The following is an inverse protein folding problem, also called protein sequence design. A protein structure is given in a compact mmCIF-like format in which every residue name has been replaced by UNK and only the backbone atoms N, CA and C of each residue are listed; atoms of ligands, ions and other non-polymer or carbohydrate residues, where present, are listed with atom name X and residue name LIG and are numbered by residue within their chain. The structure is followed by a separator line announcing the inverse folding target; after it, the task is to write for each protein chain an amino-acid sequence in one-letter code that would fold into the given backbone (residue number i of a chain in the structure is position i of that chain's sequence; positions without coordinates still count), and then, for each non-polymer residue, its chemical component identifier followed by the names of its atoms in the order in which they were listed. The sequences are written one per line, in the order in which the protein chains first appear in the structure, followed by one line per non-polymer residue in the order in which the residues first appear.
data_IF_116381959513
#
_entry.id   IF_116381959513
#
_cell.length_a   1.000
_cell.length_b   1.000
_cell.length_c   1.000
_cell.angle_alpha   90.00
_cell.angle_beta   90.00
_cell.angle_gamma   90.00
#
_symmetry.space_group_name_H-M   'P 1'
#
loop_
_entity.id
_entity.type
_entity.pdbx_description
1 polymer ?
#
# COMPACT_ATOMS: atom_id res chain seq x y z
N UNK A 1 25.80 -57.36 7.00
CA UNK A 1 26.48 -56.56 7.61
C UNK A 1 26.61 -55.22 7.26
N UNK A 2 26.28 -54.35 7.67
CA UNK A 2 26.89 -53.60 7.80
C UNK A 2 26.03 -52.13 7.63
N UNK A 3 25.87 -51.37 8.66
CA UNK A 3 24.76 -50.53 9.16
C UNK A 3 25.65 -49.40 9.08
N UNK A 4 24.98 -48.54 7.82
CA UNK A 4 24.96 -47.13 8.03
C UNK A 4 24.20 -45.92 8.70
N UNK A 5 25.33 -45.58 9.82
CA UNK A 5 24.57 -44.38 10.33
C UNK A 5 24.15 -42.80 9.62
N UNK A 6 22.62 -42.56 9.68
CA UNK A 6 22.40 -41.12 9.40
C UNK A 6 22.79 -40.50 10.28
N UNK A 7 23.33 -39.63 9.92
CA UNK A 7 23.46 -38.45 11.13
C UNK A 7 22.36 -37.44 10.83
N UNK A 8 22.36 -36.37 11.77
CA UNK A 8 21.09 -35.36 11.83
C UNK A 8 21.64 -34.51 11.17
N UNK A 9 21.44 -33.51 9.85
CA UNK A 9 21.73 -32.40 9.57
C UNK A 9 20.99 -31.51 10.35
N UNK A 10 21.78 -30.90 11.54
CA UNK A 10 21.52 -29.99 11.74
C UNK A 10 21.30 -28.08 11.19
N UNK A 11 20.49 -27.98 11.05
CA UNK A 11 20.66 -26.74 10.25
C UNK A 11 20.81 -25.28 11.03
N UNK A 12 22.24 -25.24 11.18
CA UNK A 12 22.48 -23.82 11.28
C UNK A 12 22.03 -23.12 10.32
N UNK A 13 21.00 -22.07 10.47
CA UNK A 13 20.41 -20.84 9.84
C UNK A 13 21.62 -19.72 9.97
N UNK A 14 22.28 -19.33 9.17
CA UNK A 14 23.64 -18.64 8.88
C UNK A 14 23.08 -17.20 9.70
N UNK A 15 23.50 -16.49 11.19
CA UNK A 15 22.98 -15.50 11.66
C UNK A 15 23.89 -14.19 10.92
N UNK A 16 24.41 -14.23 9.53
CA UNK A 16 24.69 -13.74 8.34
C UNK A 16 23.78 -12.64 7.97
N UNK A 17 22.75 -12.70 7.89
CA UNK A 17 21.38 -12.12 6.85
C UNK A 17 21.24 -10.95 7.07
N UNK A 18 20.74 -11.56 8.84
CA UNK A 18 20.26 -9.88 9.78
C UNK A 18 21.48 -8.94 9.81
N UNK A 19 22.67 -9.50 9.87
CA UNK A 19 23.84 -8.51 10.09
C UNK A 19 23.89 -7.70 9.02
N UNK A 20 24.02 -8.51 7.82
CA UNK A 20 24.22 -7.46 6.72
C UNK A 20 22.92 -6.80 6.02
N UNK A 21 21.62 -7.16 6.45
CA UNK A 21 20.77 -6.31 6.28
C UNK A 21 20.54 -4.71 7.23
N UNK A 22 21.38 -4.92 8.50
CA UNK A 22 21.32 -3.76 9.56
C UNK A 22 22.49 -2.75 9.23
N UNK A 23 23.59 -3.35 8.43
CA UNK A 23 24.64 -2.79 7.71
C UNK A 23 24.50 -2.33 6.86
N UNK A 24 23.43 -2.99 6.06
CA UNK A 24 23.07 -1.77 4.75
C UNK A 24 21.71 -0.83 5.30
N UNK A 25 21.16 -0.79 5.96
CA UNK A 25 19.95 0.02 6.52
C UNK A 25 21.48 1.25 7.39
N UNK A 26 22.29 0.71 7.90
CA UNK A 26 23.06 1.61 8.35
C UNK A 26 24.02 2.34 7.97
N UNK A 27 24.22 2.13 6.51
CA UNK A 27 24.69 2.76 5.53
C UNK A 27 24.06 3.71 4.97
N UNK A 28 22.79 3.48 4.73
CA UNK A 28 21.75 4.46 4.21
C UNK A 28 21.49 5.36 5.41
N UNK A 29 21.94 5.26 6.61
CA UNK A 29 22.00 6.62 7.30
C UNK A 29 22.97 7.19 7.53
N UNK A 30 24.40 6.88 6.81
CA UNK A 30 25.63 7.37 6.87
C UNK A 30 25.97 7.93 5.66
N UNK A 31 25.25 8.28 4.52
CA UNK A 31 25.32 8.99 3.34
C UNK A 31 24.47 10.28 3.44
N UNK A 32 26.12 11.09 4.16
CA UNK A 32 25.44 12.66 3.75
C UNK A 32 25.08 13.25 2.29
N UNK A 33 23.71 13.63 2.24
CA UNK A 33 23.34 13.88 0.81
C UNK A 33 23.73 15.15 0.84
N UNK A 34 24.56 15.45 -0.51
CA UNK A 34 25.08 16.45 -1.07
C UNK A 34 23.45 16.78 -1.75
N UNK A 35 22.98 18.03 -1.06
CA UNK A 35 21.86 19.37 -1.95
C UNK A 35 22.50 19.70 -2.85
N UNK A 36 22.56 18.99 -4.27
CA UNK A 36 22.51 19.71 -5.50
C UNK A 36 21.59 20.03 -6.05
N UNK A 37 21.26 21.53 -5.85
CA UNK A 37 20.55 22.78 -6.57
C UNK A 37 19.79 21.92 -7.67
N UNK A 38 18.63 22.77 -6.68
CA UNK A 38 17.46 23.27 -7.35
C UNK A 38 17.06 24.96 -6.99
N UNK A 39 18.22 25.66 -7.38
CA UNK A 39 17.77 27.08 -7.24
C UNK A 39 18.05 27.65 -8.60
N UNK A 40 16.95 27.86 -9.39
CA UNK A 40 17.05 28.65 -10.86
C UNK A 40 15.57 29.59 -10.13
N UNK A 41 14.55 29.75 -9.60
CA UNK A 41 13.94 30.01 -9.43
C UNK A 41 13.38 30.69 -8.25
N UNK A 42 13.73 30.67 -7.01
CA UNK A 42 14.02 31.37 -5.71
C UNK A 42 12.45 31.15 -4.67
N UNK A 43 11.62 30.42 -5.49
CA UNK A 43 10.35 29.64 -4.87
C UNK A 43 11.21 28.41 -4.01
N UNK A 44 10.70 27.81 -2.58
CA UNK A 44 11.01 26.50 -2.20
C UNK A 44 9.85 25.96 -2.97
N UNK A 45 10.39 25.04 -2.93
CA UNK A 45 9.61 24.15 -3.83
C UNK A 45 8.24 23.56 -3.03
N UNK A 46 7.34 23.61 -3.24
CA UNK A 46 6.03 23.18 -3.40
C UNK A 46 5.70 22.12 -2.34
N UNK A 47 5.95 22.47 -1.01
CA UNK A 47 5.67 21.52 0.21
C UNK A 47 4.65 20.70 -0.47
N UNK A 48 4.79 19.32 -0.40
CA UNK A 48 4.10 18.20 -0.46
C UNK A 48 3.37 18.02 0.35
N UNK A 49 2.17 17.44 0.31
CA UNK A 49 0.41 17.25 0.28
C UNK A 49 1.14 16.41 1.08
N UNK A 50 1.55 15.12 0.10
CA UNK A 50 1.30 13.85 0.60
C UNK A 50 1.92 13.26 2.19
N UNK A 51 1.22 12.19 2.76
CA UNK A 51 1.86 11.69 4.70
C UNK A 51 2.60 10.13 4.20
N UNK A 52 3.24 10.47 4.71
CA UNK A 52 4.17 9.14 5.18
C UNK A 52 3.49 8.30 6.04
N UNK A 53 3.22 7.03 5.65
CA UNK A 53 2.24 6.29 6.58
C UNK A 53 2.70 5.11 7.03
N UNK A 54 2.25 4.92 8.31
CA UNK A 54 2.97 3.80 8.68
C UNK A 54 1.50 2.34 8.30
N UNK A 55 1.69 1.65 7.55
CA UNK A 55 1.12 0.19 7.49
C UNK A 55 1.68 -1.14 8.17
N UNK A 56 1.21 -1.46 9.34
CA UNK A 56 1.87 -2.16 10.10
C UNK A 56 1.79 -3.51 9.30
N UNK A 57 1.09 -4.13 9.15
CA UNK A 57 0.95 -5.27 8.45
C UNK A 57 1.92 -5.63 7.24
N UNK A 58 2.22 -4.43 6.22
CA UNK A 58 3.07 -4.79 5.47
C UNK A 58 4.33 -4.46 5.37
N UNK A 59 4.45 -4.38 6.38
CA UNK A 59 6.30 -4.58 7.17
C UNK A 59 6.67 -5.47 8.28
N UNK A 60 5.09 -6.17 8.47
CA UNK A 60 5.70 -7.25 9.94
C UNK A 60 5.45 -6.52 11.23
N UNK A 61 5.19 -5.28 11.57
CA UNK A 61 4.74 -4.95 12.81
C UNK A 61 3.61 -5.32 13.27
N UNK A 62 3.55 -5.38 14.39
CA UNK A 62 2.61 -6.21 15.02
C UNK A 62 2.22 -5.24 16.60
N UNK A 63 0.62 -5.08 16.81
CA UNK A 63 -0.12 -4.07 17.82
C UNK A 63 -1.31 -4.01 17.77
N UNK A 64 -2.05 -3.83 18.50
CA UNK A 64 -2.97 -2.86 18.59
C UNK A 64 -3.10 -1.28 18.13
N UNK A 65 -4.32 -0.94 17.95
CA UNK A 65 -4.08 0.52 17.37
C UNK A 65 -3.47 1.83 17.89
N UNK A 66 -3.42 1.92 19.81
CA UNK A 66 -2.81 2.49 20.55
C UNK A 66 -1.41 2.39 20.25
N UNK A 67 -0.85 0.93 20.70
CA UNK A 67 0.86 0.87 20.31
C UNK A 67 0.99 1.44 18.59
N UNK A 68 -0.15 0.99 18.04
CA UNK A 68 0.66 1.54 16.30
C UNK A 68 0.95 2.77 16.19
N UNK A 69 -0.49 3.93 16.28
CA UNK A 69 -0.20 5.36 17.33
C UNK A 69 1.01 5.59 18.55
N UNK A 70 1.16 5.17 18.63
CA UNK A 70 2.66 5.12 19.78
C UNK A 70 3.99 5.04 18.86
N UNK A 71 3.72 4.59 17.97
CA UNK A 71 5.19 3.22 16.77
C UNK A 71 5.53 4.89 16.29
N UNK A 72 4.38 5.22 15.12
CA UNK A 72 3.75 5.97 14.56
C UNK A 72 4.42 7.29 14.64
N UNK A 73 4.23 7.81 15.61
CA UNK A 73 4.09 9.22 16.62
C UNK A 73 6.00 9.17 16.65
N UNK A 74 6.33 8.07 17.35
CA UNK A 74 7.99 7.77 17.82
C UNK A 74 8.62 8.06 16.40
N UNK A 75 8.83 6.92 15.34
CA UNK A 75 8.87 7.32 14.00
C UNK A 75 9.12 8.14 12.92
N UNK A 76 8.08 9.36 13.57
CA UNK A 76 7.93 10.22 12.72
C UNK A 76 7.15 9.98 11.52
N UNK A 77 6.56 9.35 11.31
CA UNK A 77 5.29 8.78 10.29
C UNK A 77 4.34 10.21 10.58
N UNK A 78 3.64 10.28 9.72
CA UNK A 78 2.71 11.34 9.69
C UNK A 78 1.05 10.99 9.33
N UNK A 79 0.77 9.76 9.02
CA UNK A 79 -0.38 9.08 9.01
C UNK A 79 0.10 7.57 9.03
N UNK A 80 -1.66 7.01 9.30
CA UNK A 80 -0.90 5.45 9.87
C UNK A 80 -2.52 4.60 9.42
N UNK A 81 -2.47 3.11 9.38
CA UNK A 81 -3.30 2.72 8.52
C UNK A 81 -4.32 2.09 9.92
N UNK A 82 -5.89 2.79 10.00
CA UNK A 82 -6.95 2.12 10.75
C UNK A 82 -7.07 0.86 11.04
N UNK A 83 -6.99 0.66 12.11
CA UNK A 83 -7.76 -1.06 12.37
C UNK A 83 -9.73 -0.91 12.34
N UNK A 84 -10.15 -0.88 11.74
CA UNK A 84 -11.33 -0.47 11.18
C UNK A 84 -12.21 -0.96 12.12
N UNK A 85 -12.63 -2.57 12.52
CA UNK A 85 -13.78 -2.69 13.19
C UNK A 85 -13.46 -2.47 14.70
N UNK A 86 -12.11 -2.38 15.17
CA UNK A 86 -11.78 -1.94 16.75
C UNK A 86 -12.40 -0.23 16.23
N UNK A 87 -12.39 0.54 15.53
CA UNK A 87 -12.32 1.98 15.79
C UNK A 87 -14.10 2.51 15.13
N UNK A 88 -14.72 1.23 14.91
CA UNK A 88 -15.92 1.53 14.46
C UNK A 88 -17.17 0.67 15.63
N UNK A 89 -16.22 0.03 16.26
CA UNK A 89 -17.37 -0.35 17.81
C UNK A 89 -17.10 0.36 18.86
N UNK A 90 -16.23 1.48 18.78
CA UNK A 90 -15.63 2.13 19.68
C UNK A 90 -17.09 3.79 19.88
N UNK A 91 -17.58 3.82 21.23
CA UNK A 91 -18.20 4.95 21.76
C UNK A 91 -18.01 6.12 21.29
N UNK A 92 -18.54 7.48 21.12
CA UNK A 92 -18.02 8.64 20.87
C UNK A 92 -16.68 8.59 21.88
N UNK A 93 -16.78 8.66 23.54
CA UNK A 93 -15.90 9.09 24.31
C UNK A 93 -14.57 8.33 23.68
N UNK A 94 -14.64 7.08 24.02
CA UNK A 94 -13.38 5.97 23.63
C UNK A 94 -12.87 6.33 22.07
N UNK A 95 -13.67 6.53 21.22
CA UNK A 95 -13.22 7.16 20.17
C UNK A 95 -12.14 8.41 20.49
N UNK A 96 -12.90 8.96 21.12
CA UNK A 96 -11.88 10.52 21.47
C UNK A 96 -10.87 10.29 22.05
N UNK A 97 -10.54 9.30 22.85
CA UNK A 97 -9.73 8.99 23.54
C UNK A 97 -8.70 8.47 22.51
N UNK A 98 -8.91 7.67 21.61
CA UNK A 98 -7.85 7.16 20.66
C UNK A 98 -7.37 8.24 20.15
N UNK A 99 -7.82 9.18 19.78
CA UNK A 99 -7.91 10.47 18.05
C UNK A 99 -7.02 11.52 18.89
N UNK A 100 -6.93 11.26 20.73
CA UNK A 100 -6.26 12.61 21.38
C UNK A 100 -4.78 12.69 20.71
N UNK A 101 -4.01 11.57 21.43
CA UNK A 101 -2.94 11.69 20.77
C UNK A 101 -2.80 11.21 19.26
N UNK A 102 -3.20 11.07 18.40
CA UNK A 102 -3.00 10.98 17.13
C UNK A 102 -2.86 13.02 16.96
N UNK A 103 -4.13 13.37 17.66
CA UNK A 103 -4.35 15.15 17.28
C UNK A 103 -2.99 15.45 17.98
N UNK A 104 -2.46 15.31 18.64
CA UNK A 104 -1.15 15.97 19.62
C UNK A 104 -0.23 15.92 18.71
N UNK A 105 0.30 14.45 18.33
CA UNK A 105 1.37 13.99 17.23
C UNK A 105 1.45 14.70 15.80
N UNK A 106 0.20 15.53 15.20
CA UNK A 106 -0.19 15.81 14.07
C UNK A 106 -0.57 14.51 13.40
N UNK A 107 -0.95 13.58 13.35
CA UNK A 107 -1.19 12.05 12.85
C UNK A 107 -2.59 12.38 12.58
N UNK A 108 -2.92 11.96 11.11
CA UNK A 108 -4.05 11.36 10.64
C UNK A 108 -3.92 9.83 10.25
N UNK A 109 -5.55 9.22 10.02
CA UNK A 109 -5.71 7.84 9.29
C UNK A 109 -5.38 7.89 7.77
N UNK A 110 -4.90 6.92 7.26
CA UNK A 110 -4.39 6.68 5.62
C UNK A 110 -5.76 5.92 5.47
N UNK A 111 -5.79 4.99 4.67
CA UNK A 111 -6.46 4.45 3.62
C UNK A 111 -6.76 3.25 4.89
N UNK A 112 -8.09 2.50 5.05
CA UNK A 112 -8.28 1.42 5.63
C UNK A 112 -8.41 0.32 4.63
N UNK A 113 -8.65 -1.03 5.24
CA UNK A 113 -8.75 -1.60 4.15
C UNK A 113 -9.87 -2.36 4.25
N UNK A 114 -10.89 -2.78 2.73
CA UNK A 114 -11.96 -3.16 2.77
C UNK A 114 -12.53 -4.34 3.04
N UNK A 115 -13.59 -4.30 4.26
CA UNK A 115 -13.60 -5.79 4.69
C UNK A 115 -14.72 -6.67 4.30
N UNK A 116 -15.46 -5.88 3.13
CA UNK A 116 -16.22 -6.64 1.64
C UNK A 116 -15.61 -7.46 0.61
N UNK A 117 -15.74 -8.78 0.94
CA UNK A 117 -15.23 -9.81 0.15
C UNK A 117 -15.88 -10.24 -1.19
N UNK A 118 -15.56 -9.49 -2.53
CA UNK A 118 -16.37 -9.34 -3.32
C UNK A 118 -15.83 -9.69 -4.53
N UNK A 119 -14.75 -10.81 -4.42
CA UNK A 119 -13.84 -11.62 -5.64
C UNK A 119 -14.50 -13.10 -5.05
N UNK A 120 -14.88 -13.25 -4.46
CA UNK A 120 -15.85 -14.74 -3.89
C UNK A 120 -17.01 -14.88 -3.95
N UNK A 121 -17.65 -15.77 -2.99
CA UNK A 121 -19.25 -16.03 -3.41
C UNK A 121 -20.16 -15.11 -3.40
N UNK A 122 -21.36 -15.07 -3.99
CA UNK A 122 -22.70 -14.09 -4.10
C UNK A 122 -22.39 -13.97 -2.28
N UNK A 123 -22.71 -15.21 -1.53
CA UNK A 123 -23.26 -14.97 -0.12
C UNK A 123 -22.36 -14.30 0.91
N UNK A 124 -20.58 -14.32 0.24
CA UNK A 124 -19.52 -13.81 0.95
C UNK A 124 -20.18 -12.07 0.48
N UNK A 125 -20.63 -12.02 -0.86
CA UNK A 125 -20.14 -10.88 -0.42
C UNK A 125 -21.63 -10.04 -0.30
N UNK A 126 -22.71 -10.70 -0.07
CA UNK A 126 -23.65 -9.84 0.28
C UNK A 126 -24.02 -10.09 1.79
N UNK A 127 -22.72 -10.57 2.64
CA UNK A 127 -22.56 -10.64 4.05
C UNK A 127 -21.82 -9.67 4.32
N UNK A 128 -20.53 -9.61 3.67
CA UNK A 128 -19.98 -8.00 3.95
C UNK A 128 -20.60 -6.85 3.09
N UNK A 129 -21.28 -7.05 2.32
CA UNK A 129 -22.15 -5.42 1.20
C UNK A 129 -23.25 -5.42 3.07
N UNK A 130 -24.15 -6.17 4.00
CA UNK A 130 -25.20 -5.97 5.11
C UNK A 130 -24.17 -5.11 5.41
N UNK A 131 -23.08 -5.63 6.08
CA UNK A 131 -22.49 -5.15 7.41
C UNK A 131 -21.68 -3.55 6.86
N UNK A 132 -21.12 -3.51 6.12
CA UNK A 132 -20.76 -2.33 5.61
C UNK A 132 -21.22 -0.83 5.87
N UNK A 133 -22.20 -0.57 6.28
CA UNK A 133 -23.16 0.31 6.35
C UNK A 133 -22.67 0.82 7.53
N UNK A 134 -22.45 0.01 8.82
CA UNK A 134 -22.35 -0.09 10.38
C UNK A 134 -20.78 0.55 10.38
N UNK A 135 -20.12 -0.24 9.75
CA UNK A 135 -18.62 -0.17 9.78
C UNK A 135 -18.16 1.10 8.86
N UNK A 136 -19.07 1.60 7.94
CA UNK A 136 -18.62 3.21 7.29
C UNK A 136 -18.69 4.04 7.66
N UNK A 137 -19.68 4.11 9.07
CA UNK A 137 -20.61 4.96 9.45
C UNK A 137 -19.40 5.47 10.71
N UNK A 138 -18.91 3.92 11.11
CA UNK A 138 -17.59 4.16 12.30
C UNK A 138 -16.48 4.40 12.04
N UNK A 139 -15.85 4.36 10.79
CA UNK A 139 -14.66 4.93 9.80
C UNK A 139 -15.09 6.14 9.57
N UNK A 140 -15.97 7.42 9.31
CA UNK A 140 -16.15 8.34 9.13
C UNK A 140 -16.26 8.88 10.00
N UNK A 141 -17.06 8.37 11.29
CA UNK A 141 -17.08 9.30 13.25
C UNK A 141 -15.14 9.42 13.27
N UNK A 142 -14.14 8.56 13.06
CA UNK A 142 -13.05 8.63 13.29
C UNK A 142 -11.94 9.30 12.19
N UNK A 143 -12.46 9.76 11.12
CA UNK A 143 -12.16 10.74 10.04
C UNK A 143 -11.51 9.93 9.23
N UNK A 144 -11.69 8.78 8.89
CA UNK A 144 -11.32 7.95 7.69
C UNK A 144 -12.24 7.64 6.36
N UNK A 145 -11.51 8.41 5.52
CA UNK A 145 -12.08 9.20 4.16
C UNK A 145 -11.33 8.15 3.19
N UNK A 146 -10.51 7.61 3.30
CA UNK A 146 -10.02 6.48 1.84
C UNK A 146 -10.13 5.18 2.82
N UNK A 147 -10.29 4.08 1.51
CA UNK A 147 -10.89 2.95 2.30
C UNK A 147 -9.99 2.23 0.36
N UNK A 148 -9.36 1.02 0.77
CA UNK A 148 -8.53 0.00 -0.48
C UNK A 148 -8.55 -0.85 -0.38
N UNK A 149 -8.77 -1.43 -1.93
CA UNK A 149 -8.86 -3.11 -2.15
C UNK A 149 -7.89 -3.42 -2.85
N UNK A 150 -7.28 -4.33 -3.51
CA UNK A 150 -6.99 -4.87 -4.78
C UNK A 150 -7.59 -6.26 -5.44
N UNK A 151 -7.55 -6.45 -6.75
CA UNK A 151 -7.99 -7.04 -7.99
C UNK A 151 -7.49 -8.10 -7.97
N UNK A 152 -7.99 -9.25 -8.01
CA UNK A 152 -6.61 -10.54 -8.85
C UNK A 152 -7.21 -10.40 -9.81
N UNK A 153 -5.82 -10.29 -10.95
CA UNK A 153 -5.55 -9.98 -12.03
C UNK A 153 -6.04 -11.16 -13.10
N UNK A 154 -6.99 -12.13 -12.50
CA UNK A 154 -7.10 -13.53 -13.36
C UNK A 154 -7.88 -14.16 -12.85
N UNK A 155 -8.84 -14.65 -13.54
CA UNK A 155 -9.84 -15.93 -12.86
C UNK A 155 -9.59 -17.44 -13.77
N UNK A 156 -10.21 -18.47 -13.00
CA UNK A 156 -10.35 -19.83 -13.29
C UNK A 156 -11.22 -20.30 -14.19
N UNK A 157 -12.47 -19.47 -13.79
CA UNK A 157 -14.13 -19.82 -14.40
C UNK A 157 -14.14 -18.72 -15.92
N UNK A 158 -13.90 -17.79 -15.46
CA UNK A 158 -14.95 -16.34 -15.69
C UNK A 158 -13.88 -15.53 -16.44
N UNK A 159 -14.63 -15.40 -18.12
CA UNK A 159 -14.25 -14.91 -19.09
C UNK A 159 -13.40 -13.31 -18.60
N UNK A 160 -12.81 -12.50 -19.47
CA UNK A 160 -12.41 -11.16 -18.89
C UNK A 160 -13.94 -10.28 -18.60
N UNK A 161 -14.36 -10.03 -19.69
CA UNK A 161 -16.15 -9.53 -19.60
C UNK A 161 -17.65 -10.18 -18.82
N UNK A 162 -17.13 -11.31 -18.30
CA UNK A 162 -18.02 -11.86 -17.21
C UNK A 162 -17.62 -11.42 -15.74
N UNK A 163 -16.05 -11.42 -15.66
CA UNK A 163 -15.31 -11.22 -14.50
C UNK A 163 -15.14 -9.29 -14.24
N UNK A 164 -15.04 -8.72 -15.16
CA UNK A 164 -15.51 -7.51 -15.51
C UNK A 164 -16.95 -6.71 -15.04
N UNK A 165 -17.95 -7.61 -15.43
CA UNK A 165 -19.39 -7.35 -15.04
C UNK A 165 -19.72 -7.66 -13.79
N UNK A 166 -18.83 -8.64 -13.36
CA UNK A 166 -19.21 -8.99 -11.82
C UNK A 166 -18.60 -8.05 -11.02
N UNK A 167 -17.18 -7.78 -10.89
CA UNK A 167 -16.90 -6.30 -10.41
C UNK A 167 -17.20 -5.31 -10.41
N UNK A 168 -18.05 -4.50 -11.85
CA UNK A 168 -18.18 -3.48 -11.75
C UNK A 168 -20.09 -3.14 -11.08
N UNK A 169 -20.42 -4.35 -10.83
CA UNK A 169 -21.94 -4.55 -10.28
C UNK A 169 -21.71 -4.70 -8.77
N UNK A 170 -20.67 -5.19 -8.51
CA UNK A 170 -19.99 -5.23 -6.63
C UNK A 170 -19.64 -4.22 -6.72
N UNK A 171 -18.69 -3.95 -7.06
CA UNK A 171 -18.28 -2.67 -5.96
C UNK A 171 -18.90 -1.43 -6.58
N UNK A 172 -19.65 -1.02 -7.49
CA UNK A 172 -20.80 -0.06 -7.85
C UNK A 172 -21.76 -0.07 -6.14
N UNK A 173 -21.98 -1.06 -5.84
CA UNK A 173 -22.69 -1.13 -4.87
C UNK A 173 -22.07 -0.94 -3.39
N UNK A 174 -20.60 -1.37 -3.22
CA UNK A 174 -19.72 -0.80 -2.18
C UNK A 174 -19.31 0.39 -2.13
N UNK A 175 -18.80 1.20 -3.67
CA UNK A 175 -19.18 2.10 -3.47
C UNK A 175 -19.95 3.55 -3.07
N UNK A 176 -21.16 3.53 -3.69
CA UNK A 176 -22.43 3.71 -2.90
C UNK A 176 -22.58 3.93 -1.73
N UNK A 177 -22.06 2.97 -0.63
CA UNK A 177 -22.45 2.89 0.50
C UNK A 177 -21.32 3.72 1.37
N UNK A 178 -20.19 4.07 0.72
CA UNK A 178 -18.98 4.12 1.08
C UNK A 178 -19.18 5.74 1.02
N UNK A 179 -19.79 6.25 -0.05
CA UNK A 179 -20.53 7.83 -0.54
C UNK A 179 -21.49 8.28 0.67
N UNK A 180 -21.96 7.40 0.44
CA UNK A 180 -23.22 7.63 1.57
C UNK A 180 -22.22 8.32 3.05
N UNK A 181 -21.23 7.73 3.38
CA UNK A 181 -20.51 8.00 4.29
C UNK A 181 -19.37 8.78 4.21
N UNK A 182 -19.21 9.49 2.73
CA UNK A 182 -18.22 10.65 2.63
C UNK A 182 -16.62 9.84 2.27
N UNK A 183 -16.60 8.49 1.97
CA UNK A 183 -15.49 7.73 2.21
C UNK A 183 -15.16 7.50 0.53
N UNK A 184 -13.80 7.24 -0.26
CA UNK A 184 -14.02 7.21 -1.37
C UNK A 184 -13.13 5.85 -1.44
N UNK A 185 -13.49 4.92 -2.21
CA UNK A 185 -13.04 3.53 -2.75
C UNK A 185 -11.66 3.44 -3.66
N UNK A 186 -10.77 2.85 -2.68
CA UNK A 186 -9.73 2.79 -4.09
C UNK A 186 -9.25 1.33 -4.49
N UNK A 187 -9.13 1.02 -5.32
CA UNK A 187 -9.07 -0.17 -6.00
C UNK A 187 -7.71 -0.45 -7.09
N UNK A 188 -6.30 -1.63 -6.19
CA UNK A 188 -5.43 -1.58 -6.88
C UNK A 188 -5.38 -2.86 -7.88
N UNK A 189 -5.06 -2.51 -9.01
CA UNK A 189 -4.69 -3.36 -9.89
C UNK A 189 -3.58 -4.22 -9.91
N UNK A 190 -3.48 -5.66 -10.08
CA UNK A 190 -1.75 -6.42 -10.16
C UNK A 190 -0.88 -6.40 -11.31
N UNK A 191 0.15 -5.45 -11.64
CA UNK A 191 0.66 -5.41 -13.06
C UNK A 191 1.43 -7.06 -12.99
N UNK A 192 1.99 -7.45 -12.10
CA UNK A 192 3.04 -8.65 -12.12
C UNK A 192 3.03 -9.67 -13.17
N UNK A 193 3.57 -10.12 -13.76
CA UNK A 193 3.22 -11.23 -15.28
C UNK A 193 3.28 -12.42 -14.25
N UNK A 194 4.20 -12.80 -13.50
CA UNK A 194 4.31 -14.18 -13.04
C UNK A 194 2.46 -14.21 -12.13
N UNK A 195 1.95 -13.27 -11.62
CA UNK A 195 0.43 -13.84 -11.34
C UNK A 195 -0.57 -13.76 -12.53
N UNK A 196 -0.71 -12.97 -13.05
CA UNK A 196 -1.48 -12.76 -13.52
C UNK A 196 -1.75 -13.73 -15.25
N UNK A 197 -0.54 -14.44 -15.56
CA UNK A 197 -0.18 -15.67 -16.49
C UNK A 197 -1.07 -17.00 -15.82
N UNK A 198 -1.06 -16.94 -14.46
CA UNK A 198 -1.41 -18.26 -13.90
C UNK A 198 -2.50 -18.70 -14.61
N UNK A 199 -3.70 -17.76 -14.32
CA UNK A 199 -5.00 -17.90 -14.69
C UNK A 199 -5.28 -18.19 -15.92
N UNK A 200 -6.31 -18.72 -15.92
CA UNK A 200 -7.36 -19.32 -17.11
C UNK A 200 -7.30 -18.00 -17.96
N UNK A 201 -7.65 -17.15 -17.62
CA UNK A 201 -8.29 -15.83 -17.64
C UNK A 201 -7.57 -14.89 -17.39
N UNK A 202 -6.91 -14.21 -17.89
CA UNK A 202 -6.15 -12.58 -17.37
C UNK A 202 -7.51 -11.96 -17.03
N UNK A 203 -7.21 -10.68 -16.50
CA UNK A 203 -8.31 -9.74 -15.78
C UNK A 203 -7.55 -8.59 -15.58
N UNK A 204 -7.90 -7.22 -15.06
CA UNK A 204 -7.66 -5.84 -14.79
C UNK A 204 -5.89 -6.36 -14.51
N UNK A 205 -4.88 -5.42 -14.95
CA UNK A 205 -3.49 -5.50 -14.29
C UNK A 205 -2.61 -4.10 -14.98
N UNK A 206 -3.30 -3.51 -15.41
CA UNK A 206 -2.75 -2.60 -16.08
C UNK A 206 -3.95 -1.37 -15.77
N UNK A 207 -2.98 0.25 -15.37
CA UNK A 207 -3.86 1.56 -15.12
C UNK A 207 -4.88 1.54 -15.60
N UNK A 208 -4.91 1.55 -17.51
CA UNK A 208 -6.24 1.54 -18.30
C UNK A 208 -6.78 0.74 -17.77
N UNK A 209 -6.89 -0.22 -17.93
CA UNK A 209 -8.06 -1.10 -17.28
C UNK A 209 -8.56 -0.48 -16.44
N UNK A 210 -8.06 -0.41 -15.36
CA UNK A 210 -8.41 0.04 -14.06
C UNK A 210 -9.84 0.97 -13.96
N UNK A 211 -9.21 2.09 -14.93
CA UNK A 211 -9.65 3.26 -15.24
C UNK A 211 -10.89 3.26 -16.19
N UNK A 212 -11.27 1.91 -16.74
CA UNK A 212 -12.10 1.74 -17.27
C UNK A 212 -13.15 0.75 -16.42
N UNK A 213 -13.23 0.38 -15.56
CA UNK A 213 -13.25 -0.17 -14.25
C UNK A 213 -14.31 0.59 -13.63
N UNK A 214 -13.29 1.66 -13.41
CA UNK A 214 -14.06 3.01 -11.98
C UNK A 214 -14.87 3.32 -13.27
N UNK A 215 -14.74 3.88 -14.37
CA UNK A 215 -16.28 4.45 -15.40
C UNK A 215 -17.42 3.24 -15.45
N UNK A 216 -16.98 2.19 -15.97
CA UNK A 216 -18.32 1.62 -15.80
C UNK A 216 -18.98 1.45 -14.07
N UNK A 217 -18.06 1.45 -12.64
CA UNK A 217 -18.96 1.63 -11.48
C UNK A 217 -19.32 3.11 -11.63
N UNK A 218 -19.10 4.12 -11.98
CA UNK A 218 -20.21 5.58 -11.79
C UNK A 218 -20.19 6.30 -10.76
N UNK A 219 -19.89 5.73 -9.76
CA UNK A 219 -20.44 6.20 -8.35
C UNK A 219 -19.82 7.74 -8.24
N UNK A 220 -18.55 8.49 -8.61
CA UNK A 220 -17.77 9.25 -8.81
C UNK A 220 -16.73 9.19 -7.27
N UNK A 221 -16.84 8.45 -6.70
CA UNK A 221 -16.13 8.61 -5.49
C UNK A 221 -15.08 7.05 -5.48
N UNK A 222 -15.16 6.51 -6.96
CA UNK A 222 -13.84 5.67 -7.16
C UNK A 222 -12.44 5.90 -7.63
N UNK A 223 -11.44 5.20 -7.00
CA UNK A 223 -10.44 5.66 -7.60
C UNK A 223 -9.31 4.72 -7.48
N UNK A 224 -7.78 4.57 -7.35
CA UNK A 224 -6.98 3.73 -7.55
C UNK A 224 -6.04 3.55 -6.28
N UNK A 225 -5.82 2.37 -5.52
CA UNK A 225 -5.01 2.43 -5.02
C UNK A 225 -3.79 2.11 -6.01
N UNK A 226 -2.68 3.09 -5.92
CA UNK A 226 -1.76 3.63 -6.82
C UNK A 226 -0.12 2.77 -6.32
N UNK A 227 0.23 1.40 -7.06
CA UNK A 227 1.47 0.87 -6.40
C UNK A 227 2.64 0.97 -7.45
N UNK A 228 3.74 1.42 -7.32
CA UNK A 228 4.77 1.82 -7.80
C UNK A 228 5.36 0.31 -8.29
N UNK A 229 5.28 -0.84 -7.52
CA UNK A 229 5.68 -2.09 -8.26
C UNK A 229 4.79 -2.40 -9.68
N UNK A 230 3.25 -2.31 -9.47
CA UNK A 230 2.48 -2.53 -10.05
C UNK A 230 2.51 -1.95 -11.26
N UNK A 231 2.61 -0.39 -11.02
CA UNK A 231 3.15 0.42 -12.41
C UNK A 231 3.81 0.13 -13.23
N UNK A 232 5.27 0.02 -12.59
CA UNK A 232 6.18 -0.27 -13.17
C UNK A 232 6.23 -1.72 -14.14
N UNK A 233 5.33 -2.91 -13.60
CA UNK A 233 5.17 -4.02 -14.26
C UNK A 233 4.51 -4.29 -15.39
N UNK A 234 3.48 -3.29 -15.04
CA UNK A 234 2.60 -3.00 -16.24
C UNK A 234 3.57 -2.25 -16.97
N UNK A 235 3.87 -1.91 -17.13
CA UNK A 235 4.90 -0.79 -17.89
C UNK A 235 3.98 0.73 -18.65
N UNK A 236 3.39 0.76 -17.39
CA UNK A 236 2.26 1.76 -17.52
C UNK A 236 3.26 3.81 -17.37
N UNK A 237 2.66 4.23 -18.03
CA UNK A 237 3.50 5.39 -18.49
C UNK A 237 2.93 6.55 -17.46
N UNK A 238 4.14 7.74 -17.73
CA UNK A 238 3.84 8.76 -17.20
C UNK A 238 2.89 9.52 -16.68
N UNK A 239 2.75 9.49 -18.28
CA UNK A 239 1.37 9.88 -19.45
C UNK A 239 0.68 9.55 -18.50
N UNK A 240 0.19 8.43 -18.36
CA UNK A 240 -1.02 7.72 -17.61
C UNK A 240 -1.10 8.23 -16.51
N UNK A 241 0.01 8.45 -15.50
CA UNK A 241 -0.16 9.12 -13.98
C UNK A 241 -0.64 10.41 -13.72
N UNK A 242 -0.24 11.22 -15.14
CA UNK A 242 -0.32 12.64 -15.30
C UNK A 242 -1.59 13.01 -16.09
N UNK A 243 -2.11 11.65 -15.91
CA UNK A 243 -3.88 12.10 -16.80
C UNK A 243 -4.89 11.97 -15.40
N UNK A 244 -4.22 11.07 -14.16
CA UNK A 244 -5.04 11.25 -12.67
C UNK A 244 -5.64 12.70 -12.41
N UNK A 245 -6.56 12.21 -11.86
CA UNK A 245 -6.52 13.76 -10.60
C UNK A 245 -6.50 13.75 -9.27
N UNK A 246 -5.84 14.33 -8.52
CA UNK A 246 -5.56 13.67 -6.95
C UNK A 246 -6.81 13.05 -6.31
N UNK A 247 -8.27 13.55 -6.74
CA UNK A 247 -8.93 12.52 -6.05
C UNK A 247 -9.29 11.00 -6.79
N UNK A 248 -8.75 11.02 -7.87
CA UNK A 248 -8.87 9.06 -8.12
C UNK A 248 -7.56 8.85 -7.65
N UNK A 249 -6.61 9.39 -6.72
CA UNK A 249 -5.89 8.82 -6.01
C UNK A 249 -6.01 8.66 -4.85
N UNK A 250 -6.50 7.06 -4.09
CA UNK A 250 -6.88 6.69 -2.81
C UNK A 250 -5.77 6.82 -1.57
N UNK A 251 -4.87 5.79 -2.50
CA UNK A 251 -3.66 5.40 -1.68
C UNK A 251 -2.45 5.06 -2.71
N UNK A 252 -1.25 5.16 -2.07
CA UNK A 252 0.18 5.00 -2.78
C UNK A 252 0.79 4.02 -1.44
N UNK A 253 1.19 3.30 -3.02
CA UNK A 253 2.20 2.09 -2.19
C UNK A 253 3.50 2.30 -3.04
N UNK A 254 4.54 2.26 -2.36
CA UNK A 254 5.93 2.78 -2.81
C UNK A 254 6.76 1.62 -2.32
N UNK A 255 7.30 1.08 -3.54
CA UNK A 255 8.48 -0.53 -3.31
C UNK A 255 9.06 -0.80 -4.43
N UNK A 256 10.53 -1.08 -3.88
CA UNK A 256 11.76 -0.98 -5.04
C UNK A 256 11.63 -2.94 -5.88
N UNK A 257 12.14 -3.35 -6.52
CA UNK A 257 12.04 -4.16 -7.00
C UNK A 257 13.64 -4.34 -6.33
N UNK A 258 14.14 -6.36 -6.84
CA UNK A 258 15.37 -6.52 -6.67
C UNK A 258 16.10 -6.96 -7.49
N UNK A 259 17.28 -6.16 -7.57
CA UNK A 259 18.33 -5.93 -8.61
C UNK A 259 18.76 -7.54 -9.48
N UNK A 260 19.03 -7.65 -10.76
CA UNK A 260 19.69 -8.71 -11.39
C UNK A 260 18.41 -9.53 -11.95
N UNK A 261 17.39 -9.10 -12.06
CA UNK A 261 16.35 -10.29 -12.55
C UNK A 261 15.80 -9.22 -13.25
N UNK A 262 15.25 -10.35 -14.17
CA UNK A 262 14.54 -9.49 -15.77
C UNK A 262 13.01 -8.98 -15.27
N UNK A 263 12.13 -8.43 -15.29
CA UNK A 263 11.19 -7.65 -14.53
C UNK A 263 9.83 -8.90 -14.81
N UNK A 264 10.08 -9.63 -16.29
CA UNK A 264 8.69 -10.70 -16.03
C UNK A 264 8.90 -12.06 -15.67
N UNK A 265 10.59 -12.10 -14.71
CA UNK A 265 10.42 -12.88 -13.43
C UNK A 265 10.50 -12.51 -12.29
N UNK A 266 10.19 -11.32 -11.79
CA UNK A 266 9.75 -10.81 -10.80
C UNK A 266 9.10 -11.45 -9.74
N UNK A 267 8.65 -11.56 -8.89
CA UNK A 267 7.48 -12.02 -8.27
C UNK A 267 7.41 -10.87 -7.18
N UNK A 268 5.88 -10.81 -7.05
CA UNK A 268 5.05 -9.85 -6.56
C UNK A 268 5.06 -9.60 -4.98
N UNK A 269 5.34 -11.31 -4.11
CA UNK A 269 5.69 -11.42 -2.73
C UNK A 269 7.47 -11.21 -2.31
N UNK A 270 8.02 -10.78 -3.35
CA UNK A 270 9.26 -10.34 -2.96
C UNK A 270 9.93 -9.45 -3.83
N UNK A 271 9.64 -7.90 -3.39
CA UNK A 271 10.18 -6.85 -3.56
C UNK A 271 11.13 -6.20 -2.02
N UNK A 272 11.73 -4.68 -2.96
CA UNK A 272 12.19 -4.31 -1.48
C UNK A 272 11.90 -2.96 -1.26
N UNK A 273 12.42 -2.59 -0.03
CA UNK A 273 12.01 -0.87 0.58
C UNK A 273 12.27 0.22 -0.71
N UNK A 274 11.67 0.83 -0.46
CA UNK A 274 11.42 2.10 -1.39
C UNK A 274 13.08 2.52 -1.58
N UNK A 275 13.65 2.70 -3.24
CA UNK A 275 15.07 3.03 -2.92
C UNK A 275 15.99 2.48 -2.61
N UNK A 276 15.75 1.14 -2.25
CA UNK A 276 16.98 0.70 -2.49
C UNK A 276 18.12 -0.16 -3.11
N UNK A 277 17.19 -0.55 -4.26
CA UNK A 277 17.87 -0.92 -5.49
C UNK A 277 18.45 0.03 -6.45
N UNK A 278 17.00 1.06 -6.83
CA UNK A 278 16.76 1.57 -7.71
C UNK A 278 16.35 1.12 -9.13
N UNK A 279 16.18 0.22 -9.09
CA UNK A 279 15.51 -0.87 -10.60
C UNK A 279 14.24 0.11 -10.82
N UNK A 280 13.63 0.63 -9.69
CA UNK A 280 12.16 1.31 -9.98
C UNK A 280 12.67 2.39 -9.82
N UNK A 281 11.97 3.83 -10.79
CA UNK A 281 12.41 5.22 -10.89
C UNK A 281 11.04 5.43 -9.94
N UNK A 282 11.50 5.67 -8.61
CA UNK A 282 10.55 5.98 -7.49
C UNK A 282 10.34 7.59 -8.19
N UNK A 283 12.08 8.40 -7.89
CA UNK A 283 11.41 9.63 -8.32
C UNK A 283 10.64 9.91 -9.36
N UNK A 284 10.79 9.61 -10.66
CA UNK A 284 9.76 9.74 -11.34
C UNK A 284 8.14 9.75 -11.02
N UNK A 285 7.69 8.56 -10.75
CA UNK A 285 6.79 8.23 -10.12
C UNK A 285 5.91 9.12 -8.73
N UNK A 286 6.99 9.49 -7.75
CA UNK A 286 6.21 10.58 -6.97
C UNK A 286 6.43 12.40 -7.43
N UNK A 287 7.14 12.53 -8.27
CA UNK A 287 6.96 13.51 -8.86
C UNK A 287 6.00 13.11 -9.92
N UNK A 288 5.46 12.96 -10.73
CA UNK A 288 4.07 12.82 -11.12
C UNK A 288 3.00 13.00 -10.82
N UNK A 289 3.19 12.65 -9.08
CA UNK A 289 1.63 12.42 -8.06
C UNK A 289 2.07 13.75 -7.63
N UNK A 290 3.21 14.29 -7.19
CA UNK A 290 3.51 15.67 -6.75
C UNK A 290 2.51 16.89 -7.65
N UNK A 291 2.66 16.97 -9.33
CA UNK A 291 2.22 17.33 -10.03
C UNK A 291 1.01 17.22 -10.58
N UNK A 292 0.53 16.31 -9.70
CA UNK A 292 -1.15 16.20 -10.11
C UNK A 292 -1.78 17.15 -8.14
N UNK A 293 -0.65 16.88 -7.95
CA UNK A 293 -1.64 17.25 -6.44
C UNK A 293 -1.68 16.61 -5.46
N UNK A 294 -1.36 15.26 -5.48
CA UNK A 294 -2.11 14.28 -4.82
C UNK A 294 -1.88 14.58 -2.89
N UNK A 295 -2.56 14.46 -2.03
CA UNK A 295 -2.70 14.63 -0.71
C UNK A 295 -2.62 13.30 0.44
N UNK A 296 -3.00 12.25 -0.50
CA UNK A 296 -3.08 11.34 0.45
C UNK A 296 -2.19 10.41 1.04
N UNK A 297 -1.91 9.17 1.73
CA UNK A 297 -1.00 8.80 2.14
C UNK A 297 0.08 7.91 1.26
N UNK A 298 1.14 7.81 1.45
CA UNK A 298 2.11 7.20 0.99
C UNK A 298 2.61 6.20 1.61
N UNK A 299 2.53 4.65 1.67
CA UNK A 299 3.12 3.27 2.57
C UNK A 299 4.44 2.92 1.50
N UNK A 300 5.19 2.00 2.82
CA UNK A 300 5.58 0.79 1.59
C UNK A 300 5.36 -0.30 2.18
N UNK A 301 5.03 -1.21 0.65
CA UNK A 301 4.40 -2.90 0.54
C UNK A 301 5.04 -3.51 0.43
N UNK A 302 6.61 -4.04 0.65
CA UNK A 302 7.80 -4.29 -0.11
C UNK A 302 7.98 -5.90 0.23
N UNK A 303 6.95 -6.45 0.86
CA UNK A 303 6.32 -8.23 0.96
C UNK A 303 7.69 -8.30 1.42
N UNK A 304 8.86 -7.77 2.18
CA UNK A 304 10.31 -8.50 2.44
C UNK A 304 10.53 -9.31 3.62
N UNK A 305 10.91 -10.34 3.56
CA UNK A 305 10.86 -11.29 5.00
C UNK A 305 12.08 -11.01 5.92
N UNK A 306 13.13 -10.73 5.39
CA UNK A 306 13.93 -9.83 6.44
C UNK A 306 13.45 -8.40 7.04
N UNK A 307 12.91 -7.96 6.57
CA UNK A 307 12.45 -6.46 7.10
C UNK A 307 10.95 -7.44 8.32
N UNK A 308 10.12 -8.24 7.72
CA UNK A 308 9.28 -8.76 8.65
C UNK A 308 9.77 -9.57 9.41
N UNK A 309 10.88 -9.77 9.49
CA UNK A 309 11.09 -10.98 11.00
C UNK A 309 11.92 -9.91 11.99
N UNK A 310 12.10 -8.60 11.73
CA UNK A 310 12.43 -7.19 12.73
C UNK A 310 11.39 -7.48 14.01
N UNK A 311 11.94 -7.04 15.02
CA UNK A 311 11.01 -6.54 15.92
C UNK A 311 10.83 -5.09 15.09
N UNK A 312 9.15 -4.83 15.75
CA UNK A 312 8.81 -3.60 15.67
C UNK A 312 9.37 -2.19 15.56
N UNK A 313 10.27 -1.73 16.13
CA UNK A 313 10.83 -0.92 16.36
C UNK A 313 11.96 -0.78 15.18
N UNK A 314 12.83 -1.64 14.68
CA UNK A 314 13.93 -1.59 13.73
C UNK A 314 12.98 -1.61 12.61
N UNK A 315 11.67 -2.36 12.34
CA UNK A 315 11.29 -2.10 11.14
C UNK A 315 10.67 -1.22 10.91
N UNK A 316 10.16 -0.39 11.45
CA UNK A 316 9.37 1.08 11.41
C UNK A 316 10.83 2.35 11.72
N UNK A 317 12.02 1.90 11.96
CA UNK A 317 13.30 2.59 11.67
C UNK A 317 13.73 2.96 10.31
N UNK A 318 13.52 1.51 9.86
CA UNK A 318 13.39 1.04 8.65
C UNK A 318 13.06 1.58 7.73
N UNK A 319 12.00 1.47 7.90
CA UNK A 319 11.02 1.89 6.69
C UNK A 319 10.74 3.68 6.82
N UNK A 320 10.56 4.08 7.72
CA UNK A 320 10.24 5.68 7.84
C UNK A 320 11.49 6.41 7.06
N UNK A 321 12.59 5.79 7.01
CA UNK A 321 14.30 5.87 6.36
C UNK A 321 14.00 5.92 5.29
N UNK A 322 13.39 4.61 4.39
CA UNK A 322 13.18 4.55 3.20
C UNK A 322 11.93 5.84 2.62
N UNK A 323 11.36 6.10 2.97
CA UNK A 323 10.06 6.40 2.76
C UNK A 323 10.64 7.68 2.83
N UNK A 324 11.93 8.42 3.74
CA UNK A 324 12.07 9.95 3.78
C UNK A 324 13.14 9.94 2.76
N UNK A 325 13.39 9.16 1.85
CA UNK A 325 14.73 8.85 1.07
C UNK A 325 13.92 9.17 -0.24
N UNK A 326 12.85 8.35 -0.02
CA UNK A 326 11.99 8.34 -1.23
C UNK A 326 11.19 10.04 -1.79
N UNK A 327 10.72 10.46 -0.78
CA UNK A 327 9.89 12.10 -1.19
C UNK A 327 11.26 12.89 -0.99
N UNK A 328 12.69 12.43 -0.33
CA UNK A 328 13.60 13.68 -0.86
C UNK A 328 13.87 13.69 -2.45
N UNK A 329 13.08 12.90 -2.83
CA UNK A 329 13.68 13.19 -4.64
C UNK A 329 12.82 13.83 -5.70
N UNK A 330 12.04 14.78 -4.55
CA UNK A 330 10.31 15.22 -5.12
C UNK A 330 10.15 16.38 -4.97
#
# INVERSE_FOLDING_TARGET
MERGSILPMNAQMKSGNRRAFLREVALLAASTYSLSTWAADGNPPPRRKLTLCLSPGSIGVTGNQMQTIDLAARHGFESLEPQSEYLASLSPDKLAEVLAPMKAAGLVFGAAGLSVEFRQSEDKFAEGLKNLPALAAGLNRAGVKRVGTWLMPGHSSLSYVENFRQHARRLRSVAQVLQDHEIRLGMEYVGTKTIWTRQRYPFIHTLKEMRDLMAEIGTGNTGVVLDSWHWWQAEDTVAELLALKNEEVISVDINDAPGGMAKDQQIDGRRELPCATGVIDIGVFLRALNQIGYDGPVRAEPFNKPLNDLENEPACAATILSLKKAVALV
#
